data_IF_663664649549
#
_entry.id   IF_663664649549
#
_cell.length_a   1.000
_cell.length_b   1.000
_cell.length_c   1.000
_cell.angle_alpha   90.00
_cell.angle_beta   90.00
_cell.angle_gamma   90.00
#
_symmetry.space_group_name_H-M   'P 1'
#
loop_
_entity.id
_entity.type
_entity.pdbx_description
1 polymer ?
#
# COMPACT_ATOMS: atom_id res chain seq x y z
N UNK A 1 6.32 23.56 -12.66
CA UNK A 1 5.72 24.87 -12.18
C UNK A 1 4.38 24.78 -12.37
N UNK A 2 3.57 25.57 -11.24
CA UNK A 2 2.00 26.15 -11.70
C UNK A 2 1.63 26.74 -12.22
N UNK A 3 0.79 26.51 -13.16
CA UNK A 3 -0.05 27.60 -13.95
C UNK A 3 -1.04 28.17 -13.22
N UNK A 4 -0.75 29.42 -13.24
CA UNK A 4 -2.23 30.48 -12.70
C UNK A 4 -3.20 30.26 -13.81
N UNK A 5 -3.39 29.99 -14.87
CA UNK A 5 -4.06 30.71 -15.82
C UNK A 5 -4.73 29.21 -16.43
N UNK A 6 -4.22 28.22 -16.31
CA UNK A 6 -4.74 26.33 -16.34
C UNK A 6 -6.49 26.56 -15.57
N UNK A 7 -7.08 25.88 -15.97
CA UNK A 7 -8.30 25.37 -15.96
C UNK A 7 -8.48 24.80 -14.47
N UNK A 8 -7.10 23.99 -14.67
CA UNK A 8 -7.56 23.07 -13.45
C UNK A 8 -6.67 23.74 -12.08
N UNK A 9 -7.69 23.91 -11.10
CA UNK A 9 -7.71 24.83 -9.58
C UNK A 9 -6.11 24.21 -9.37
N UNK A 10 -5.48 25.14 -8.62
CA UNK A 10 -3.95 25.29 -8.33
C UNK A 10 -3.59 24.31 -7.42
N UNK A 11 -4.87 24.27 -6.07
CA UNK A 11 -4.83 23.11 -5.16
C UNK A 11 -4.54 21.56 -5.91
N UNK A 12 -5.25 21.19 -7.50
CA UNK A 12 -5.03 19.88 -7.98
C UNK A 12 -3.58 19.98 -8.76
N UNK A 13 -3.65 20.87 -8.86
CA UNK A 13 -1.63 21.13 -9.87
C UNK A 13 -1.17 20.66 -8.53
N UNK A 14 -0.67 21.63 -7.69
CA UNK A 14 0.08 21.07 -6.27
C UNK A 14 -0.16 19.59 -6.21
N UNK A 15 -1.25 19.29 -5.98
CA UNK A 15 -1.52 17.55 -5.09
C UNK A 15 -0.93 16.51 -6.99
N UNK A 16 -0.81 16.78 -7.69
CA UNK A 16 -0.24 16.29 -8.89
C UNK A 16 1.20 16.33 -9.11
N UNK A 17 2.33 17.03 -8.51
CA UNK A 17 3.39 17.74 -8.38
C UNK A 17 3.75 16.68 -7.01
N UNK A 18 2.96 17.01 -6.10
CA UNK A 18 3.50 16.28 -4.94
C UNK A 18 3.43 14.71 -4.83
N UNK A 19 2.30 14.01 -5.35
CA UNK A 19 1.91 12.83 -5.64
C UNK A 19 2.99 12.25 -6.45
N UNK A 20 3.39 13.22 -7.33
CA UNK A 20 4.94 12.61 -8.40
C UNK A 20 5.93 12.32 -7.78
N UNK A 21 6.14 13.33 -6.94
CA UNK A 21 7.52 13.33 -5.92
C UNK A 21 7.76 12.42 -5.18
N UNK A 22 6.16 11.78 -4.57
CA UNK A 22 6.51 10.67 -3.75
C UNK A 22 6.40 9.21 -4.46
N UNK A 23 5.98 9.32 -5.55
CA UNK A 23 5.82 8.17 -6.70
C UNK A 23 7.41 7.98 -7.06
N UNK A 24 7.96 9.16 -7.64
CA UNK A 24 9.22 8.88 -7.84
C UNK A 24 10.72 8.42 -7.49
N UNK A 25 10.10 8.77 -5.81
CA UNK A 25 11.10 8.87 -4.53
C UNK A 25 11.52 9.81 -4.24
N UNK A 26 11.40 10.92 -4.19
CA UNK A 26 12.18 12.71 -4.13
C UNK A 26 11.70 12.71 -2.64
N UNK A 27 10.53 12.47 -2.31
CA UNK A 27 9.68 12.10 -0.78
C UNK A 27 9.57 10.39 -0.69
N UNK A 28 10.41 10.33 0.23
CA UNK A 28 10.68 8.46 0.95
C UNK A 28 9.60 8.03 1.68
N UNK A 29 9.08 7.32 1.73
CA UNK A 29 7.72 6.56 2.84
C UNK A 29 8.70 6.58 4.30
N UNK A 30 7.91 7.52 4.95
CA UNK A 30 8.02 7.97 6.24
C UNK A 30 8.60 9.07 6.26
N UNK A 31 9.14 9.79 5.43
CA UNK A 31 9.81 10.78 5.43
C UNK A 31 8.80 12.12 5.43
N UNK A 32 9.71 13.07 6.63
CA UNK A 32 8.64 14.12 6.66
C UNK A 32 8.65 15.44 5.50
N UNK A 33 7.83 15.79 4.86
CA UNK A 33 7.49 16.86 3.62
C UNK A 33 7.64 18.06 4.63
N UNK A 34 7.70 19.22 3.82
CA UNK A 34 8.02 20.51 4.20
C UNK A 34 6.85 20.80 4.95
N UNK A 35 6.41 21.97 6.02
CA UNK A 35 5.74 22.51 6.52
C UNK A 35 4.46 23.11 5.24
N UNK A 36 3.31 23.42 5.47
CA UNK A 36 2.23 24.37 5.14
C UNK A 36 2.60 25.64 4.53
N UNK A 37 3.31 26.19 5.55
CA UNK A 37 4.31 27.41 5.42
C UNK A 37 5.47 27.70 4.21
N UNK A 38 6.10 26.43 4.24
CA UNK A 38 7.19 26.45 3.28
C UNK A 38 7.38 25.81 1.91
N UNK A 39 5.69 25.03 1.80
CA UNK A 39 5.29 24.84 0.83
C UNK A 39 4.85 25.62 0.40
N UNK A 40 3.69 26.57 0.55
CA UNK A 40 3.29 27.67 0.19
C UNK A 40 4.09 29.09 0.10
N UNK A 41 5.57 29.05 0.61
CA UNK A 41 6.96 29.76 0.09
C UNK A 41 7.47 29.08 -1.45
N UNK A 42 7.75 27.80 -1.26
CA UNK A 42 8.23 27.10 -2.72
C UNK A 42 7.41 27.02 -3.45
N UNK A 43 6.37 27.04 -3.56
CA UNK A 43 5.38 26.96 -4.84
C UNK A 43 4.23 28.31 -5.18
N UNK A 44 4.79 29.24 -4.30
CA UNK A 44 3.98 30.26 -4.57
C UNK A 44 2.49 30.24 -4.53
N UNK A 45 2.23 30.20 -3.46
CA UNK A 45 0.57 29.61 -3.66
C UNK A 45 -0.13 30.14 -2.28
N UNK A 46 -1.70 30.55 -1.60
CA UNK A 46 -1.52 30.95 -0.46
C UNK A 46 -1.61 29.71 0.31
N UNK A 47 -1.51 29.65 1.54
CA UNK A 47 -1.73 28.37 2.56
C UNK A 47 -2.76 27.94 2.73
N UNK A 48 -3.99 28.77 2.35
CA UNK A 48 -5.20 27.55 2.00
C UNK A 48 -5.08 26.85 0.67
N UNK A 49 -4.63 26.95 -0.14
CA UNK A 49 -4.39 26.33 -1.12
C UNK A 49 -3.26 25.18 -0.32
N UNK A 50 -2.38 25.03 -0.09
CA UNK A 50 -1.22 24.04 0.57
C UNK A 50 -2.20 23.35 1.31
N UNK A 51 -2.80 23.89 2.12
CA UNK A 51 -3.88 23.27 3.61
C UNK A 51 -4.56 22.28 2.60
N UNK A 52 -5.73 22.81 1.97
CA UNK A 52 -5.87 21.75 0.96
C UNK A 52 -5.57 21.03 0.26
N UNK A 53 -4.67 21.21 -0.32
CA UNK A 53 -3.77 20.21 -1.10
C UNK A 53 -3.36 19.16 -0.43
N UNK A 54 -2.96 19.20 0.96
CA UNK A 54 -2.17 18.47 1.90
C UNK A 54 -3.32 17.54 2.63
N UNK A 55 -4.53 17.84 2.72
CA UNK A 55 -5.88 17.17 3.05
C UNK A 55 -6.18 16.03 1.92
N UNK A 56 -6.22 16.54 0.98
CA UNK A 56 -6.45 15.77 -0.27
C UNK A 56 -5.59 14.65 -0.80
N UNK A 57 -4.37 14.80 -0.37
CA UNK A 57 -3.04 13.84 -0.15
C UNK A 57 -3.17 12.93 0.62
N UNK A 58 -3.95 13.52 2.13
CA UNK A 58 -3.94 12.32 3.41
C UNK A 58 -5.13 11.72 2.55
N UNK A 59 -6.07 12.07 2.33
CA UNK A 59 -7.37 11.57 2.17
C UNK A 59 -6.72 10.45 1.01
N UNK A 60 -6.57 10.68 0.26
CA UNK A 60 -5.79 9.89 -0.88
C UNK A 60 -4.93 8.63 -0.18
N UNK A 61 -4.51 9.02 1.22
CA UNK A 61 -3.27 8.21 1.25
C UNK A 61 -2.07 8.38 1.18
N UNK A 62 -1.66 9.09 0.52
CA UNK A 62 -0.10 9.57 0.03
C UNK A 62 0.59 10.03 1.10
N UNK A 63 -0.55 10.75 2.32
CA UNK A 63 0.29 11.83 2.94
C UNK A 63 -0.31 11.34 4.82
N UNK A 64 0.01 11.50 5.94
CA UNK A 64 -0.58 11.29 6.96
C UNK A 64 0.06 12.41 8.05
N UNK A 65 -0.68 13.04 8.87
CA UNK A 65 -0.54 14.11 9.57
C UNK A 65 -0.48 13.65 10.89
N UNK A 66 1.06 14.17 11.71
CA UNK A 66 0.64 13.60 13.35
C UNK A 66 0.82 14.79 14.04
N UNK A 67 -0.14 15.26 14.58
CA UNK A 67 -0.62 16.47 15.62
C UNK A 67 0.83 16.83 16.36
N UNK A 68 1.12 18.28 16.00
CA UNK A 68 2.53 18.58 16.66
C UNK A 68 3.68 18.35 16.39
N UNK A 69 3.76 17.20 15.17
CA UNK A 69 5.21 16.98 14.75
C UNK A 69 5.19 17.07 13.44
N UNK A 70 4.11 16.89 12.70
CA UNK A 70 4.32 17.75 11.13
C UNK A 70 3.39 16.35 10.25
N UNK A 71 3.75 16.59 9.05
CA UNK A 71 3.30 15.92 8.09
C UNK A 71 4.32 14.81 7.06
N UNK A 72 3.56 13.31 7.61
CA UNK A 72 4.90 12.71 6.66
C UNK A 72 4.20 11.74 5.26
N UNK A 73 5.06 11.47 4.21
CA UNK A 73 4.89 10.25 3.40
C UNK A 73 4.48 9.29 4.13
N UNK A 74 2.99 8.69 3.75
CA UNK A 74 2.56 7.52 4.10
C UNK A 74 3.55 6.56 3.29
N UNK A 75 3.86 5.32 4.31
CA UNK A 75 4.18 3.95 3.84
C UNK A 75 3.33 3.43 2.63
N UNK A 76 3.66 3.40 1.80
CA UNK A 76 2.69 2.59 0.51
C UNK A 76 2.10 1.36 1.36
N UNK A 77 0.66 2.00 1.76
CA UNK A 77 -0.02 0.60 2.22
C UNK A 77 -0.37 0.24 0.62
N UNK A 78 -0.57 -0.68 0.27
CA UNK A 78 -0.86 -1.29 -0.87
C UNK A 78 -2.18 -1.31 -0.52
N UNK A 79 -3.38 -0.45 -0.51
CA UNK A 79 -4.92 -0.04 -0.50
C UNK A 79 -5.01 -1.20 -1.67
N UNK A 80 -5.40 -2.69 -0.76
CA UNK A 80 -6.69 -3.40 -1.74
C UNK A 80 -8.08 -2.73 -1.33
N UNK A 81 -8.15 -2.01 -2.63
CA UNK A 81 -10.17 -1.43 -2.72
C UNK A 81 -10.43 -2.75 -2.49
N UNK A 82 -11.01 -3.25 -1.50
CA UNK A 82 -11.92 -4.31 -1.27
C UNK A 82 -13.15 -3.82 -1.92
N UNK A 83 -13.37 -2.69 -3.17
CA UNK A 83 -14.27 -3.00 -4.19
C UNK A 83 -14.43 -4.70 -4.48
N UNK A 84 -15.68 -4.86 -4.03
CA UNK A 84 -16.08 -6.30 -4.50
C UNK A 84 -16.45 -6.27 -5.67
N UNK A 85 -15.37 -6.63 -6.76
CA UNK A 85 -14.77 -6.46 -8.02
C UNK A 85 -13.76 -7.62 -8.47
N UNK A 86 -14.21 -8.83 -8.27
CA UNK A 86 -13.42 -9.97 -8.94
C UNK A 86 -11.98 -10.33 -8.07
N UNK A 87 -11.77 -11.53 -7.70
CA UNK A 87 -10.67 -11.96 -7.05
C UNK A 87 -9.53 -11.91 -7.56
N UNK A 88 -9.02 -10.54 -7.28
CA UNK A 88 -7.44 -10.14 -8.21
C UNK A 88 -6.31 -11.01 -7.22
N UNK A 89 -5.42 -11.64 -7.56
CA UNK A 89 -4.25 -11.69 -7.34
C UNK A 89 -3.37 -11.31 -6.26
N UNK A 90 -2.88 -10.84 -5.67
CA UNK A 90 -1.37 -9.92 -4.79
C UNK A 90 -0.55 -9.57 -5.68
N UNK A 91 -0.10 -10.43 -7.10
CA UNK A 91 0.43 -9.73 -8.03
C UNK A 91 -0.05 -8.84 -8.98
N UNK A 92 -1.09 -9.32 -9.32
CA UNK A 92 -2.02 -8.78 -10.35
C UNK A 92 -2.10 -7.26 -9.38
N UNK A 93 -2.99 -6.80 -7.95
CA UNK A 93 -2.95 -6.20 -7.78
C UNK A 93 -1.48 -4.69 -7.46
N UNK A 94 -0.69 -5.77 -7.22
CA UNK A 94 0.92 -4.91 -7.26
C UNK A 94 1.23 -4.48 -8.84
N UNK A 95 0.85 -5.13 -10.01
CA UNK A 95 1.43 -4.25 -11.22
C UNK A 95 0.19 -3.23 -11.67
N UNK A 96 -1.07 -3.62 -11.73
CA UNK A 96 -2.13 -2.61 -11.66
C UNK A 96 -1.67 -1.19 -10.62
N UNK A 97 -1.10 -1.22 -9.16
CA UNK A 97 -0.59 -0.11 -9.07
C UNK A 97 0.88 0.22 -9.49
N UNK A 98 1.61 -0.28 -10.35
CA UNK A 98 3.36 0.05 -10.58
C UNK A 98 3.72 -1.07 -10.14
N UNK A 99 3.66 -1.56 -9.24
CA UNK A 99 4.82 -2.02 -8.25
C UNK A 99 4.87 -3.94 -9.05
N UNK A 100 6.40 -3.83 -8.77
CA UNK A 100 6.46 -5.39 -8.96
C UNK A 100 6.51 -6.13 -7.64
N UNK A 101 5.67 -7.09 -7.50
CA UNK A 101 5.48 -8.38 -6.81
C UNK A 101 6.83 -9.21 -6.86
N UNK A 102 7.14 -9.57 -5.43
CA UNK A 102 8.10 -10.88 -5.28
C UNK A 102 7.75 -11.16 -4.37
N UNK A 103 7.84 -12.70 -4.10
CA UNK A 103 7.24 -13.73 -3.41
C UNK A 103 8.74 -14.24 -2.41
N UNK A 104 8.27 -14.36 -1.30
CA UNK A 104 9.92 -15.14 -0.12
C UNK A 104 8.84 -16.45 0.40
N UNK A 105 9.26 -17.48 -0.11
CA UNK A 105 9.16 -18.58 1.23
C UNK A 105 10.04 -18.68 2.07
N UNK A 106 8.85 -18.43 3.21
CA UNK A 106 9.68 -18.49 4.73
C UNK A 106 9.47 -19.99 5.46
N UNK A 107 8.61 -20.72 5.09
CA UNK A 107 8.49 -22.31 5.26
C UNK A 107 7.52 -22.73 3.88
N UNK A 108 8.03 -24.16 4.18
CA UNK A 108 6.98 -25.09 3.29
C UNK A 108 7.83 -26.63 3.15
N UNK A 109 6.09 -27.17 4.47
CA UNK A 109 6.29 -28.75 4.80
C UNK A 109 5.29 -29.14 5.14
N UNK A 110 5.47 -30.29 4.83
CA UNK A 110 4.13 -31.26 5.49
C UNK A 110 4.15 -31.09 6.58
N UNK A 111 2.63 -31.44 7.52
CA UNK A 111 2.32 -31.44 8.80
C UNK A 111 1.36 -32.01 9.00
N UNK A 112 1.22 -32.62 10.04
CA UNK A 112 -0.62 -33.11 10.68
C UNK A 112 -1.46 -32.25 10.91
N UNK A 113 -2.35 -32.46 10.35
CA UNK A 113 -3.61 -30.65 10.63
C UNK A 113 -4.15 -30.77 11.79
N UNK A 114 -3.98 -29.64 12.46
CA UNK A 114 -4.71 -29.42 13.51
C UNK A 114 -6.42 -29.32 13.84
N UNK A 115 -6.79 -29.31 14.48
CA UNK A 115 -8.41 -29.69 14.68
C UNK A 115 -9.16 -28.38 13.48
N UNK A 116 -8.90 -27.21 13.92
CA UNK A 116 -9.82 -25.47 13.19
C UNK A 116 -9.67 -26.37 11.17
N UNK A 117 -7.86 -26.94 11.41
CA UNK A 117 -7.56 -26.76 9.37
C UNK A 117 -8.10 -28.00 9.27
N UNK A 118 -8.41 -29.33 9.50
CA UNK A 118 -8.98 -30.48 9.29
C UNK A 118 -10.44 -30.13 9.59
N UNK A 119 -11.00 -29.14 10.18
CA UNK A 119 -12.66 -29.07 10.34
C UNK A 119 -12.80 -28.22 8.67
N UNK A 120 -11.81 -27.13 8.83
CA UNK A 120 -12.03 -26.10 7.19
C UNK A 120 -11.90 -26.97 5.90
N UNK A 121 -11.21 -27.64 6.08
CA UNK A 121 -10.31 -28.36 4.66
C UNK A 121 -11.69 -29.95 4.78
N UNK A 122 -12.27 -30.21 5.90
CA UNK A 122 -12.93 -31.53 6.01
C UNK A 122 -11.93 -32.58 5.44
N UNK A 123 -10.79 -32.93 6.32
CA UNK A 123 -9.97 -33.88 6.92
C UNK A 123 -10.26 -35.07 7.70
N UNK A 124 -9.90 -36.02 7.57
CA UNK A 124 -10.42 -36.77 8.33
C UNK A 124 -9.02 -36.45 9.39
N UNK A 125 -8.85 -36.87 10.97
CA UNK A 125 -8.33 -36.99 11.78
C UNK A 125 -6.38 -37.19 11.61
N UNK A 126 -5.93 -36.49 11.74
CA UNK A 126 -4.26 -36.45 11.63
C UNK A 126 -4.10 -36.95 10.25
N UNK A 127 -4.68 -36.63 8.80
CA UNK A 127 -4.55 -36.28 8.04
C UNK A 127 -3.03 -34.95 7.27
N UNK A 128 -2.27 -35.20 6.76
CA UNK A 128 -1.58 -34.51 6.35
C UNK A 128 -1.54 -33.22 5.37
N UNK A 129 -1.13 -32.57 5.37
CA UNK A 129 -1.09 -30.77 4.49
C UNK A 129 -0.16 -30.07 4.49
N UNK A 130 -0.04 -29.95 3.62
CA UNK A 130 1.01 -28.76 3.14
C UNK A 130 0.93 -27.28 3.77
N UNK A 131 1.83 -26.96 4.55
CA UNK A 131 2.30 -25.55 5.26
C UNK A 131 2.70 -24.80 4.24
N UNK A 132 2.63 -23.93 3.62
CA UNK A 132 3.24 -23.17 3.02
C UNK A 132 3.32 -21.12 3.56
N UNK A 133 4.13 -20.47 4.40
CA UNK A 133 4.37 -19.46 4.87
C UNK A 133 4.97 -18.48 3.63
N UNK A 134 4.69 -17.79 2.89
CA UNK A 134 5.44 -16.60 2.92
C UNK A 134 5.16 -15.11 2.93
N UNK A 135 6.42 -14.96 2.60
CA UNK A 135 6.48 -13.14 2.97
C UNK A 135 6.03 -12.18 1.38
N UNK A 136 5.06 -11.99 1.02
CA UNK A 136 4.81 -10.84 -0.14
C UNK A 136 4.88 -9.57 -0.06
N UNK A 137 5.70 -9.22 -1.28
CA UNK A 137 6.25 -8.06 -1.32
C UNK A 137 6.07 -7.16 -2.78
N UNK A 138 5.93 -5.76 -2.60
CA UNK A 138 5.66 -5.01 -3.55
C UNK A 138 6.84 -4.18 -3.62
N UNK A 139 7.86 -4.52 -4.40
CA UNK A 139 8.94 -3.85 -4.95
C UNK A 139 9.95 -4.50 -3.58
N UNK A 140 10.26 -3.89 -3.20
CA UNK A 140 11.31 -4.38 -2.06
C UNK A 140 10.54 -4.27 -0.36
N UNK A 141 9.37 -4.06 -0.03
CA UNK A 141 8.62 -3.82 0.60
C UNK A 141 7.84 -5.00 1.17
N UNK A 142 7.95 -5.79 2.42
CA UNK A 142 6.94 -6.85 2.81
C UNK A 142 5.78 -5.97 3.21
N UNK A 143 4.75 -6.88 2.40
CA UNK A 143 3.11 -6.12 2.82
C UNK A 143 2.21 -7.27 3.27
N UNK A 144 2.44 -8.16 3.26
CA UNK A 144 1.81 -9.60 3.53
C UNK A 144 2.57 -10.78 3.98
N UNK A 145 2.17 -11.09 5.16
CA UNK A 145 2.38 -12.68 5.37
C UNK A 145 1.54 -13.50 5.38
N UNK A 146 1.31 -14.30 4.27
CA UNK A 146 0.34 -15.30 4.09
C UNK A 146 0.83 -16.57 4.03
N UNK A 147 -0.16 -17.09 4.51
CA UNK A 147 -0.30 -18.39 5.12
C UNK A 147 -1.47 -19.06 4.71
N UNK A 148 -0.75 -20.36 4.09
CA UNK A 148 -1.65 -21.40 2.99
C UNK A 148 -1.59 -22.78 3.86
N UNK A 149 -2.81 -23.34 4.06
CA UNK A 149 -2.50 -24.73 4.55
C UNK A 149 -3.94 -25.66 3.05
N UNK A 150 -3.28 -26.60 2.32
CA UNK A 150 -3.59 -27.37 1.69
C UNK A 150 -3.55 -29.11 1.43
N UNK A 151 -4.40 -29.72 1.18
CA UNK A 151 -4.38 -31.13 1.51
C UNK A 151 -3.78 -31.94 0.31
N UNK A 152 -3.16 -32.61 0.14
CA UNK A 152 -3.42 -33.63 -1.18
C UNK A 152 -4.65 -34.14 -1.45
N UNK A 153 -5.35 -33.50 -2.37
CA UNK A 153 -6.61 -34.56 -3.26
C UNK A 153 -5.63 -35.23 -4.51
N UNK A 154 -5.46 -36.47 -4.22
CA UNK A 154 -5.11 -37.19 -5.60
C UNK A 154 -6.83 -37.47 -6.25
N UNK A 155 -6.72 -37.67 -7.57
CA UNK A 155 -7.88 -38.10 -7.99
C UNK A 155 -8.27 -39.37 -7.80
#
# INVERSE_FOLDING_TARGET
>A
MLNKNSIQPLYKQLMDIIASQIKNGTYKPGEKIPTEPELAELYQVSRITVRRTVEELCTQGYLIKHQGKGTFVKSPMIFRKFETQKNMSFSESCRQNGRVPHSHVLTFCRKASDSITSDFLKLASDEEVFFLERLLLADEIPVIDAVSYTHLTLP
#
